data_IF_312627301427
#
_entry.id   IF_312627301427
#
_cell.length_a   1.000
_cell.length_b   1.000
_cell.length_c   1.000
_cell.angle_alpha   90.00
_cell.angle_beta   90.00
_cell.angle_gamma   90.00
#
_symmetry.space_group_name_H-M   'P 1'
#
loop_
_entity.id
_entity.type
_entity.pdbx_description
1 polymer ?
#
# COMPACT_ATOMS: atom_id res chain seq x y z
N UNK A 1 -15.34 -6.28 -13.15
CA UNK A 1 -15.98 -6.79 -11.91
C UNK A 1 -14.30 -6.21 -11.36
N UNK A 2 -15.34 -5.73 -10.27
CA UNK A 2 -13.95 -5.23 -9.41
C UNK A 2 -13.84 -5.85 -7.01
N UNK A 3 -13.08 -6.26 -6.35
CA UNK A 3 -13.72 -6.32 -4.95
C UNK A 3 -13.15 -5.61 -4.54
N UNK A 4 -13.93 -5.34 -3.47
CA UNK A 4 -14.16 -4.18 -2.43
C UNK A 4 -14.29 -4.51 -1.33
N UNK A 5 -14.35 -3.94 -0.16
CA UNK A 5 -14.61 -4.12 1.17
C UNK A 5 -15.80 -3.00 1.45
N UNK A 6 -16.84 -3.37 2.47
CA UNK A 6 -17.86 -2.83 2.52
C UNK A 6 -17.59 -2.47 4.18
N UNK A 7 -18.73 -1.42 4.57
CA UNK A 7 -18.48 -0.38 5.96
C UNK A 7 -18.05 -1.81 6.55
N UNK A 8 -18.18 -2.91 6.91
CA UNK A 8 -18.74 -3.99 8.00
C UNK A 8 -17.33 -4.89 7.03
N UNK A 9 -16.10 -4.45 6.44
CA UNK A 9 -14.97 -5.04 6.26
C UNK A 9 -15.20 -6.51 5.60
N UNK A 10 -16.46 -6.43 5.06
CA UNK A 10 -16.89 -7.31 4.10
C UNK A 10 -16.35 -7.34 2.81
N UNK A 11 -15.45 -8.18 2.06
CA UNK A 11 -15.37 -8.31 1.04
C UNK A 11 -16.40 -8.56 0.01
N UNK A 12 -16.57 -7.72 -1.17
CA UNK A 12 -18.15 -7.55 -2.07
C UNK A 12 -17.48 -7.84 -3.09
N UNK A 13 -18.24 -8.00 -4.18
CA UNK A 13 -17.76 -7.98 -5.61
C UNK A 13 -18.98 -6.84 -6.21
N UNK A 14 -18.05 -5.63 -7.46
CA UNK A 14 -19.24 -4.55 -7.61
C UNK A 14 -18.98 -4.56 -9.09
N UNK A 15 -20.36 -4.44 -10.39
CA UNK A 15 -19.88 -4.75 -11.39
C UNK A 15 -19.99 -3.41 -12.41
N UNK A 16 -19.91 -3.42 -13.08
CA UNK A 16 -19.46 -2.07 -14.19
C UNK A 16 -21.25 -1.87 -14.33
N UNK A 17 -21.98 -2.71 -14.53
CA UNK A 17 -23.31 -2.06 -14.25
C UNK A 17 -23.64 -1.30 -12.97
N UNK A 18 -23.52 -2.17 -12.51
CA UNK A 18 -23.20 -1.51 -10.67
C UNK A 18 -22.97 0.19 -10.44
N UNK A 19 -21.40 0.33 -10.70
CA UNK A 19 -20.94 1.14 -11.20
C UNK A 19 -21.37 2.43 -12.81
N UNK A 20 -22.17 1.77 -13.08
CA UNK A 20 -22.59 2.77 -14.41
C UNK A 20 -23.96 3.28 -13.69
N UNK A 21 -24.65 2.76 -12.97
CA UNK A 21 -25.67 3.00 -12.12
C UNK A 21 -25.53 3.97 -11.27
N UNK A 22 -24.71 3.57 -10.35
CA UNK A 22 -24.16 5.20 -9.12
C UNK A 22 -23.35 6.05 -9.76
N UNK A 23 -23.16 6.46 -10.95
CA UNK A 23 -22.61 6.76 -11.79
C UNK A 23 -23.87 8.38 -12.36
N UNK A 24 -25.00 7.80 -12.80
CA UNK A 24 -25.87 8.33 -12.60
C UNK A 24 -26.47 8.90 -11.62
N UNK A 25 -26.66 8.54 -10.47
CA UNK A 25 -27.11 8.61 -9.48
C UNK A 25 -26.57 10.47 -8.39
N UNK A 26 -26.13 11.11 -9.56
CA UNK A 26 -25.55 12.45 -8.68
C UNK A 26 -26.31 13.24 -7.43
N UNK A 27 -25.74 13.69 -6.75
CA UNK A 27 -25.93 14.18 -5.46
C UNK A 27 -26.46 13.54 -4.73
N UNK A 28 -26.21 11.75 -4.83
CA UNK A 28 -26.92 10.81 -4.03
C UNK A 28 -24.92 10.41 -3.11
N UNK A 29 -25.25 10.09 -1.88
CA UNK A 29 -23.95 9.88 -1.35
C UNK A 29 -23.47 8.04 -1.58
N UNK A 30 -22.47 7.85 -2.26
CA UNK A 30 -21.65 6.73 -2.56
C UNK A 30 -21.18 5.71 -1.35
N UNK A 31 -21.86 4.49 -2.05
CA UNK A 31 -21.40 3.69 -0.85
C UNK A 31 -19.56 3.73 -0.96
N UNK A 32 -19.19 2.66 0.29
CA UNK A 32 -17.69 2.75 -0.20
C UNK A 32 -16.91 2.14 -1.05
N UNK A 33 -17.59 0.50 -1.08
CA UNK A 33 -17.65 -0.31 -1.62
C UNK A 33 -17.46 0.34 -3.57
N UNK A 34 -18.43 0.76 -3.57
CA UNK A 34 -18.84 2.04 -5.17
C UNK A 34 -17.46 3.07 -5.22
N UNK A 35 -16.90 3.42 -4.01
CA UNK A 35 -15.82 4.22 -4.23
C UNK A 35 -14.51 3.86 -4.23
N UNK A 36 -14.51 2.75 -3.54
CA UNK A 36 -13.86 1.82 -3.95
C UNK A 36 -13.01 1.20 -5.52
N UNK A 37 -14.56 0.67 -5.78
CA UNK A 37 -14.77 0.04 -7.33
C UNK A 37 -14.32 1.13 -7.97
N UNK A 38 -14.50 2.57 -8.23
CA UNK A 38 -14.47 3.40 -8.83
C UNK A 38 -12.94 3.68 -8.91
N UNK A 39 -12.32 3.50 -8.05
CA UNK A 39 -10.66 4.03 -8.42
C UNK A 39 -9.89 2.80 -9.06
N UNK A 40 -10.68 1.47 -8.53
CA UNK A 40 -10.53 0.30 -9.39
C UNK A 40 -10.15 -0.03 -10.77
N UNK A 41 -11.58 0.58 -11.72
CA UNK A 41 -11.66 0.74 -12.75
C UNK A 41 -10.83 1.41 -13.55
N UNK A 42 -10.43 2.52 -12.89
CA UNK A 42 -9.26 3.72 -13.78
C UNK A 42 -9.76 4.40 -14.93
N UNK A 43 -11.24 4.07 -14.85
CA UNK A 43 -11.88 4.95 -15.57
C UNK A 43 -12.40 6.48 -15.45
N UNK A 44 -11.35 6.96 -16.32
CA UNK A 44 -11.62 8.29 -16.08
C UNK A 44 -13.44 9.42 -15.64
N UNK A 45 -13.96 8.73 -16.40
CA UNK A 45 -15.97 9.25 -16.41
C UNK A 45 -16.04 9.46 -14.86
N UNK A 46 -15.55 8.39 -14.14
CA UNK A 46 -15.70 8.78 -11.72
C UNK A 46 -15.61 9.16 -11.48
N UNK A 47 -14.26 10.31 -11.97
CA UNK A 47 -14.12 11.34 -11.24
C UNK A 47 -14.52 12.71 -11.10
N UNK A 48 -15.98 12.93 -11.55
CA UNK A 48 -16.59 14.16 -10.84
C UNK A 48 -17.18 13.34 -9.96
N UNK A 49 -18.28 12.39 -9.78
CA UNK A 49 -18.52 11.18 -8.26
C UNK A 49 -17.46 11.41 -7.25
N UNK A 50 -15.98 10.91 -7.42
CA UNK A 50 -15.47 10.83 -6.67
C UNK A 50 -14.76 12.15 -6.07
N UNK A 51 -15.28 13.42 -6.75
CA UNK A 51 -14.86 14.73 -6.12
C UNK A 51 -15.92 15.09 -5.69
N UNK A 52 -17.16 14.67 -5.75
CA UNK A 52 -18.30 15.35 -4.63
C UNK A 52 -18.05 13.96 -3.47
N UNK A 53 -17.44 12.46 -3.41
CA UNK A 53 -17.44 12.21 -2.19
C UNK A 53 -16.37 12.97 -1.35
N UNK A 54 -14.98 13.14 -2.17
CA UNK A 54 -14.45 14.06 -0.93
C UNK A 54 -15.35 14.85 0.21
N UNK A 55 -16.36 15.23 0.10
CA UNK A 55 -17.28 15.83 1.03
C UNK A 55 -18.38 15.18 1.53
N UNK A 56 -18.49 13.67 1.01
CA UNK A 56 -19.34 12.89 2.00
C UNK A 56 -19.13 12.68 3.74
N UNK A 57 -20.16 13.06 4.16
CA UNK A 57 -20.39 12.20 5.73
C UNK A 57 -19.70 11.75 6.48
N UNK A 58 -19.47 10.69 5.77
CA UNK A 58 -18.29 9.24 6.94
C UNK A 58 -17.02 9.59 6.39
N UNK A 59 -16.23 9.93 7.46
CA UNK A 59 -14.98 9.63 6.97
C UNK A 59 -14.10 8.72 6.00
N UNK A 60 -14.65 7.43 6.40
CA UNK A 60 -14.02 6.60 5.65
C UNK A 60 -14.18 6.89 4.28
N UNK A 61 -15.00 7.42 3.93
CA UNK A 61 -15.20 7.27 2.30
C UNK A 61 -15.12 8.35 2.14
N UNK A 62 -14.38 9.27 2.50
CA UNK A 62 -13.49 10.46 2.14
C UNK A 62 -12.52 9.76 1.66
N UNK A 63 -11.36 9.28 2.35
CA UNK A 63 -10.14 8.67 2.70
C UNK A 63 -10.20 7.69 1.31
N UNK A 64 -11.28 7.09 0.91
CA UNK A 64 -11.59 6.09 0.15
C UNK A 64 -11.76 6.75 -1.65
N UNK A 65 -11.95 8.05 -1.42
CA UNK A 65 -12.58 9.22 -2.37
C UNK A 65 -10.94 9.58 -2.47
N UNK A 66 -10.00 9.74 -2.15
CA UNK A 66 -8.87 10.64 -2.04
C UNK A 66 -7.63 9.20 -3.17
N UNK A 67 -7.75 8.25 -1.91
CA UNK A 67 -7.00 7.11 -2.69
C UNK A 67 -7.52 6.88 -4.01
N UNK A 68 -9.25 6.51 -4.53
CA UNK A 68 -9.07 6.48 -5.21
C UNK A 68 -9.11 7.37 -7.03
N UNK A 69 -8.97 8.51 -6.27
CA UNK A 69 -8.49 9.62 -7.27
C UNK A 69 -7.10 9.41 -7.66
N UNK A 70 -6.13 9.00 -6.58
CA UNK A 70 -4.88 8.84 -6.45
C UNK A 70 -4.53 7.22 -7.69
N UNK A 71 -5.50 6.57 -7.42
CA UNK A 71 -5.63 5.43 -8.76
C UNK A 71 -5.71 5.59 -9.81
N UNK A 72 -6.48 6.42 -9.66
CA UNK A 72 -7.17 6.90 -11.32
C UNK A 72 -5.92 7.23 -12.27
N UNK A 73 -5.25 8.48 -11.14
CA UNK A 73 -4.17 9.31 -11.26
C UNK A 73 -4.44 10.53 -12.13
N UNK A 74 -5.69 10.88 -11.29
CA UNK A 74 -6.11 12.34 -11.81
C UNK A 74 -5.51 13.72 -11.64
N UNK A 75 -4.50 14.22 -12.19
CA UNK A 75 -3.67 15.71 -11.95
C UNK A 75 -5.12 16.50 -12.07
N UNK A 76 -5.81 16.68 -13.03
CA UNK A 76 -6.77 17.33 -13.00
C UNK A 76 -7.71 17.35 -11.48
N UNK A 77 -7.97 16.86 -10.67
CA UNK A 77 -8.58 17.06 -9.39
C UNK A 77 -7.47 17.51 -8.50
N UNK A 78 -6.39 17.83 -8.40
CA UNK A 78 -5.10 18.00 -7.47
C UNK A 78 -5.87 19.42 -7.17
N UNK A 79 -6.47 21.01 -7.53
CA UNK A 79 -7.04 21.88 -7.15
C UNK A 79 -8.34 21.29 -6.19
N UNK A 80 -9.11 20.02 -6.24
CA UNK A 80 -9.73 20.01 -5.38
C UNK A 80 -9.46 19.15 -3.97
N UNK A 81 -8.32 18.48 -4.54
CA UNK A 81 -7.69 17.96 -3.38
C UNK A 81 -6.65 19.12 -2.19
N UNK A 82 -6.58 20.00 -3.03
CA UNK A 82 -5.41 20.79 -1.78
C UNK A 82 -6.47 22.03 -1.86
N UNK A 83 -7.83 22.18 -2.23
CA UNK A 83 -8.98 23.19 -1.64
C UNK A 83 -9.42 22.31 -0.45
N UNK A 84 -9.45 21.04 -0.62
CA UNK A 84 -10.04 20.01 0.64
C UNK A 84 -8.73 20.25 1.61
N UNK A 85 -7.42 19.66 1.67
CA UNK A 85 -6.46 19.84 1.84
C UNK A 85 -6.69 21.08 3.42
N UNK A 86 -6.94 22.64 2.37
CA UNK A 86 -6.60 23.34 3.03
C UNK A 86 -7.58 23.66 4.04
N UNK A 87 -8.92 23.29 3.46
CA UNK A 87 -10.09 23.14 4.81
C UNK A 87 -9.81 22.46 6.01
N UNK A 88 -9.14 21.90 5.85
CA UNK A 88 -9.14 20.99 6.97
C UNK A 88 -8.19 21.57 8.05
N UNK A 89 -8.03 21.58 9.57
CA UNK A 89 -7.23 22.28 10.54
C UNK A 89 -6.32 21.26 10.59
N UNK A 90 -4.76 22.32 11.10
CA UNK A 90 -3.67 21.75 11.25
C UNK A 90 -3.87 20.37 12.86
N UNK A 91 -4.69 20.75 13.47
CA UNK A 91 -5.16 19.99 14.63
C UNK A 91 -5.45 18.82 14.13
N UNK A 92 -5.93 18.28 13.02
CA UNK A 92 -6.30 17.20 12.18
C UNK A 92 -5.22 16.23 12.42
N UNK A 93 -4.02 16.44 12.59
CA UNK A 93 -2.90 16.12 12.26
C UNK A 93 -2.99 15.05 14.06
N UNK A 94 -3.88 15.76 14.74
CA UNK A 94 -3.44 14.78 16.26
C UNK A 94 -4.76 14.21 16.32
N UNK A 95 -5.88 13.71 15.20
CA UNK A 95 -6.67 12.97 15.02
C UNK A 95 -6.36 11.26 14.96
N UNK A 96 -6.93 10.36 15.79
CA UNK A 96 -6.86 8.95 15.46
C UNK A 96 -6.24 8.28 13.88
N UNK A 97 -7.18 9.08 13.03
CA UNK A 97 -7.42 8.93 11.23
C UNK A 97 -7.34 10.62 10.92
N UNK A 98 -5.70 11.01 10.38
CA UNK A 98 -6.11 12.16 10.18
C UNK A 98 -5.94 12.17 8.36
N UNK A 99 -7.75 12.95 8.44
CA UNK A 99 -7.92 13.28 7.07
C UNK A 99 -6.83 14.40 6.29
N UNK A 100 -6.57 15.24 6.72
CA UNK A 100 -5.22 16.22 6.24
C UNK A 100 -4.04 14.93 5.96
N UNK A 101 -3.46 14.32 6.72
CA UNK A 101 -2.43 13.63 6.51
C UNK A 101 -2.33 12.92 5.18
N UNK A 102 -3.75 12.32 5.30
CA UNK A 102 -3.77 11.36 4.09
C UNK A 102 -4.39 12.34 2.89
N UNK A 103 -4.92 13.13 2.38
CA UNK A 103 -4.47 14.41 1.48
C UNK A 103 -3.10 14.69 1.39
N UNK A 104 -2.16 15.08 2.21
CA UNK A 104 -0.99 15.89 1.72
C UNK A 104 -0.06 14.54 1.43
N UNK A 105 -0.42 13.50 1.61
CA UNK A 105 -0.01 12.04 0.78
C UNK A 105 0.19 11.86 -0.20
N UNK A 106 -1.21 11.59 -0.40
CA UNK A 106 -1.88 11.51 -1.86
C UNK A 106 -1.28 12.79 -2.85
N UNK A 107 -1.72 13.75 -2.52
CA UNK A 107 -0.77 15.24 -3.57
C UNK A 107 0.35 15.21 -3.76
N UNK A 108 1.65 14.60 -2.62
CA UNK A 108 2.60 14.67 -2.48
C UNK A 108 3.09 13.23 -3.82
N UNK A 109 2.31 12.43 -4.14
CA UNK A 109 2.43 11.53 -4.89
C UNK A 109 1.87 11.61 -6.36
N UNK A 110 0.95 12.63 -6.14
CA UNK A 110 -0.02 12.68 -7.45
C UNK A 110 0.72 14.03 -8.20
N UNK A 111 1.59 14.61 -7.48
CA UNK A 111 2.44 15.58 -7.79
C UNK A 111 3.99 15.48 -8.36
N UNK A 112 4.19 14.72 -7.64
CA UNK A 112 6.16 14.76 -7.63
C UNK A 112 6.12 13.15 -7.99
N UNK A 113 5.49 12.32 -8.21
CA UNK A 113 5.21 11.16 -8.68
C UNK A 113 6.51 10.20 -7.48
N UNK A 114 6.83 9.46 -7.55
CA UNK A 114 7.81 8.01 -6.67
C UNK A 114 8.63 9.13 -5.94
N UNK A 115 9.42 9.88 -6.60
CA UNK A 115 10.45 10.68 -6.05
C UNK A 115 10.17 11.98 -4.86
N UNK A 116 9.11 12.50 -5.74
CA UNK A 116 8.83 12.76 -4.20
C UNK A 116 8.33 12.47 -2.73
N UNK A 117 7.44 11.09 -2.87
CA UNK A 117 7.12 10.54 -2.13
C UNK A 117 8.53 10.45 -1.03
N UNK A 118 9.61 9.58 -1.81
CA UNK A 118 10.80 9.55 -1.22
C UNK A 118 11.37 10.85 -0.71
N UNK A 119 11.40 11.88 -1.20
CA UNK A 119 11.85 13.28 -0.51
C UNK A 119 11.59 13.66 0.63
N UNK A 120 9.50 13.36 0.51
CA UNK A 120 8.70 13.49 1.35
C UNK A 120 9.11 13.01 2.95
N UNK A 121 9.50 11.67 2.52
CA UNK A 121 9.45 10.75 3.64
C UNK A 121 10.89 10.85 4.45
N UNK A 122 12.55 10.61 3.81
CA UNK A 122 13.62 10.94 3.98
C UNK A 122 14.03 12.12 4.25
N UNK A 123 13.97 13.23 3.76
CA UNK A 123 14.45 14.54 3.47
C UNK A 123 13.63 15.54 4.01
N UNK A 124 12.33 15.94 3.75
CA UNK A 124 11.58 17.05 4.30
C UNK A 124 11.41 17.19 5.72
N UNK A 125 10.15 18.32 6.19
CA UNK A 125 10.15 18.41 7.46
C UNK A 125 8.97 18.23 7.52
N UNK A 126 8.55 17.36 6.39
CA UNK A 126 6.90 16.78 6.53
C UNK A 126 5.99 16.23 8.45
N UNK A 127 5.21 16.48 8.48
CA UNK A 127 4.34 15.68 9.73
C UNK A 127 4.78 14.39 9.64
N UNK A 128 4.98 13.81 10.61
CA UNK A 128 5.28 12.14 10.98
C UNK A 128 4.52 11.60 10.79
N UNK A 129 3.17 11.68 10.08
CA UNK A 129 1.89 11.57 10.16
C UNK A 129 1.51 11.16 8.45
N UNK A 130 2.27 12.30 7.87
CA UNK A 130 2.21 12.05 6.57
C UNK A 130 3.02 11.57 5.54
N UNK A 131 4.48 11.32 6.62
CA UNK A 131 5.79 10.33 6.40
C UNK A 131 4.47 8.96 6.27
N UNK A 132 4.28 8.15 7.37
CA UNK A 132 2.99 7.52 7.25
C UNK A 132 2.15 7.33 6.71
N UNK A 133 1.68 8.22 5.87
CA UNK A 133 0.52 7.97 5.29
C UNK A 133 1.10 7.58 3.67
N UNK A 134 2.46 8.29 3.89
CA UNK A 134 2.98 7.79 1.99
C UNK A 134 2.77 6.69 2.13
N UNK A 135 3.41 5.41 2.99
CA UNK A 135 3.32 4.34 2.55
C UNK A 135 1.84 3.72 2.22
N UNK A 136 1.09 4.36 3.43
CA UNK A 136 -0.37 3.51 2.65
C UNK A 136 -1.15 4.03 1.58
N UNK A 137 -0.75 5.21 1.00
CA UNK A 137 -0.91 5.14 -0.83
C UNK A 137 -0.98 3.72 -1.39
N UNK A 138 -0.02 3.23 -0.95
CA UNK A 138 0.71 2.08 -1.86
C UNK A 138 -0.37 0.70 -1.46
N UNK A 139 -0.97 0.52 -0.32
CA UNK A 139 -2.12 -0.54 -0.50
C UNK A 139 -3.58 -0.06 -0.64
N UNK A 140 -3.50 0.62 -1.55
CA UNK A 140 -4.70 1.27 -2.37
C UNK A 140 -4.65 0.31 -4.47
N UNK A 141 -5.37 1.09 -5.05
CA UNK A 141 -5.38 0.39 -6.22
C UNK A 141 -4.57 1.09 -7.31
N UNK A 142 -4.15 1.91 -6.65
CA UNK A 142 -2.90 2.76 -7.38
C UNK A 142 -1.82 1.98 -8.38
N UNK A 143 -2.01 2.38 -9.72
CA UNK A 143 -0.80 1.93 -10.74
C UNK A 143 0.82 2.13 -10.07
N UNK A 144 1.14 0.95 -9.38
CA UNK A 144 2.91 1.14 -9.24
C UNK A 144 4.05 1.06 -10.21
N UNK A 145 4.78 2.14 -9.97
CA UNK A 145 6.02 2.58 -11.31
C UNK A 145 7.19 1.91 -10.35
N UNK A 146 8.21 1.42 -11.40
CA UNK A 146 9.43 0.53 -10.64
C UNK A 146 9.81 1.77 -9.47
N UNK A 147 10.24 2.65 -9.42
CA UNK A 147 10.35 3.96 -8.38
C UNK A 147 9.73 3.78 -6.92
N UNK A 148 8.51 3.44 -7.45
CA UNK A 148 7.50 3.57 -6.22
C UNK A 148 8.06 2.08 -5.62
N UNK A 149 8.43 0.77 -5.93
CA UNK A 149 8.57 -0.22 -5.66
C UNK A 149 9.98 0.30 -4.69
N UNK A 150 10.94 0.64 -5.37
CA UNK A 150 12.24 1.30 -5.07
C UNK A 150 12.13 1.77 -3.09
N UNK A 151 11.12 3.16 -3.36
CA UNK A 151 10.62 3.83 -2.35
C UNK A 151 10.08 2.68 -1.23
N UNK A 152 9.25 1.76 -1.94
CA UNK A 152 8.71 1.01 -0.23
C UNK A 152 9.88 -0.27 -0.04
N UNK A 153 10.53 -0.17 -0.65
CA UNK A 153 11.57 -0.92 -0.45
C UNK A 153 12.82 -0.12 0.84
N UNK A 154 13.10 0.91 0.72
CA UNK A 154 13.40 1.96 1.04
C UNK A 154 13.25 2.29 2.45
N UNK A 155 11.91 3.05 2.43
CA UNK A 155 11.22 3.21 3.90
C UNK A 155 10.71 2.11 4.78
N UNK A 156 10.40 0.83 4.24
CA UNK A 156 10.13 -0.57 4.80
C UNK A 156 11.28 -0.62 5.57
N UNK A 157 12.35 -0.55 5.21
CA UNK A 157 13.87 -0.76 5.65
C UNK A 157 13.81 0.58 6.84
N UNK A 158 13.38 1.22 6.79
CA UNK A 158 13.74 2.28 7.61
C UNK A 158 13.06 2.32 8.84
N UNK A 159 11.49 1.48 8.82
CA UNK A 159 10.71 1.25 9.38
C UNK A 159 11.01 -0.06 10.55
N UNK A 160 11.91 -0.77 9.84
CA UNK A 160 12.67 -2.49 10.59
C UNK A 160 13.77 -2.18 10.99
N UNK A 161 14.58 -1.03 10.67
CA UNK A 161 16.00 -0.90 11.31
C UNK A 161 15.70 0.55 12.37
N UNK A 162 14.78 1.09 12.85
CA UNK A 162 14.41 2.18 13.23
C UNK A 162 15.50 3.35 13.04
N UNK A 163 15.60 3.30 11.92
CA UNK A 163 17.24 4.40 11.47
C UNK A 163 16.10 6.21 11.87
N UNK A 164 14.90 6.31 11.84
CA UNK A 164 14.67 7.50 12.44
C UNK A 164 13.74 7.54 13.52
N UNK A 165 14.40 9.26 13.95
CA UNK A 165 13.87 9.21 15.69
C UNK A 165 12.33 8.76 15.35
N UNK A 166 11.17 9.58 14.45
CA UNK A 166 10.44 10.11 14.02
C UNK A 166 9.62 7.99 14.47
N UNK A 167 10.21 7.34 13.81
CA UNK A 167 9.55 5.77 13.70
C UNK A 167 9.74 5.36 15.20
N UNK A 168 11.11 5.69 15.97
CA UNK A 168 10.89 4.73 16.93
C UNK A 168 10.05 5.43 18.23
N UNK A 169 9.26 6.40 17.64
CA UNK A 169 7.94 7.23 18.74
C UNK A 169 6.56 6.83 18.49
N UNK A 170 6.24 5.50 17.10
CA UNK A 170 5.42 5.20 16.86
C UNK A 170 4.71 4.40 18.04
N UNK A 171 3.82 4.16 17.70
CA UNK A 171 3.02 2.75 18.90
C UNK A 171 2.84 1.88 17.76
N UNK A 172 2.70 1.17 18.70
CA UNK A 172 2.95 -0.63 18.05
C UNK A 172 2.23 -0.87 17.00
N UNK A 173 0.34 -0.59 17.20
CA UNK A 173 -0.59 -0.98 16.24
C UNK A 173 0.11 -0.17 14.70
N UNK A 174 0.13 1.05 14.64
CA UNK A 174 0.67 1.88 13.80
C UNK A 174 1.50 1.37 12.94
N UNK A 175 3.44 1.00 13.62
CA UNK A 175 3.99 0.44 13.14
C UNK A 175 4.05 -0.90 12.78
N UNK A 176 3.26 -1.78 12.96
CA UNK A 176 2.94 -3.41 12.58
C UNK A 176 1.96 -2.88 11.22
N UNK A 177 0.68 -1.64 11.18
CA UNK A 177 0.13 -1.54 10.25
C UNK A 177 0.51 -1.34 9.07
N UNK A 178 1.43 -0.52 9.36
CA UNK A 178 2.43 0.24 7.95
C UNK A 178 3.34 -1.04 7.25
N UNK A 179 3.91 -1.45 8.50
CA UNK A 179 4.55 -2.69 7.55
C UNK A 179 3.66 -3.89 6.47
N UNK A 180 2.45 -4.24 7.64
CA UNK A 180 1.96 -4.85 6.58
C UNK A 180 1.31 -4.12 5.47
N UNK A 181 0.66 -2.96 5.38
CA UNK A 181 0.69 -2.52 4.12
C UNK A 181 1.66 -2.42 2.94
N UNK A 182 3.04 -1.92 3.29
CA UNK A 182 4.44 -1.78 2.78
C UNK A 182 4.61 -3.50 1.88
N UNK A 183 4.15 -4.58 2.64
CA UNK A 183 4.31 -6.18 2.07
C UNK A 183 3.05 -6.15 1.41
N UNK A 184 2.10 -5.80 1.59
CA UNK A 184 1.12 -6.08 0.74
C UNK A 184 1.18 -5.63 -0.62
N UNK A 185 1.65 -4.03 -0.84
CA UNK A 185 2.32 -3.45 -1.91
C UNK A 185 3.09 -4.04 -2.82
N UNK A 186 4.25 -4.73 -1.83
CA UNK A 186 5.37 -5.40 -2.68
C UNK A 186 5.28 -6.89 -2.82
N UNK A 187 4.04 -7.74 -2.57
CA UNK A 187 3.54 -8.70 -3.23
C UNK A 187 2.88 -7.94 -4.35
N UNK A 188 1.92 -7.23 -4.37
CA UNK A 188 1.62 -7.22 -5.83
C UNK A 188 2.13 -6.05 -6.49
N UNK A 189 3.20 -5.54 -6.23
CA UNK A 189 4.70 -5.23 -7.49
C UNK A 189 4.84 -6.48 -8.13
N UNK A 190 5.08 -7.84 -7.35
CA UNK A 190 5.83 -8.69 -7.41
C UNK A 190 4.91 -9.74 -8.32
N UNK A 191 3.14 -9.96 -8.26
CA UNK A 191 2.64 -10.28 -9.34
C UNK A 191 2.41 -9.52 -10.73
N UNK A 192 2.74 -8.12 -10.50
CA UNK A 192 3.15 -7.91 -11.77
C UNK A 192 4.61 -7.25 -12.09
N UNK A 193 5.49 -8.46 -11.67
CA UNK A 193 6.30 -8.41 -12.30
C UNK A 193 7.49 -7.25 -11.98
N UNK A 194 7.10 -5.88 -11.03
CA UNK A 194 7.80 -5.31 -11.24
C UNK A 194 9.11 -5.28 -10.24
N UNK A 195 8.98 -6.25 -9.57
CA UNK A 195 10.18 -6.97 -8.83
C UNK A 195 11.53 -7.38 -9.73
N UNK A 196 11.04 -7.85 -10.90
CA UNK A 196 11.81 -8.57 -11.85
C UNK A 196 12.59 -7.37 -12.23
N UNK A 197 12.24 -6.32 -12.55
CA UNK A 197 13.32 -4.99 -12.92
C UNK A 197 13.81 -3.96 -12.13
N UNK A 198 14.03 -4.90 -10.59
CA UNK A 198 14.72 -4.39 -9.75
C UNK A 198 16.27 -5.00 -9.51
N UNK A 199 17.35 -3.71 -9.65
CA UNK A 199 18.62 -4.17 -9.44
C UNK A 199 19.19 -5.25 -8.72
N UNK A 200 20.04 -6.02 -8.59
CA UNK A 200 20.89 -6.52 -7.58
C UNK A 200 20.70 -5.92 -6.03
N UNK A 201 21.11 -4.98 -6.20
CA UNK A 201 21.20 -4.20 -4.78
C UNK A 201 19.96 -3.91 -4.14
N UNK A 202 18.48 -4.43 -5.21
CA UNK A 202 17.51 -4.15 -4.09
C UNK A 202 16.69 -5.83 -4.12
N UNK A 203 17.49 -7.01 -4.15
CA UNK A 203 17.36 -8.13 -3.80
C UNK A 203 18.05 -8.65 -2.62
N UNK A 204 19.41 -7.52 -2.41
CA UNK A 204 19.89 -7.74 -0.84
C UNK A 204 19.23 -6.98 -0.15
N UNK A 205 18.45 -5.28 -0.12
CA UNK A 205 17.68 -4.95 0.47
C UNK A 205 16.59 -6.40 1.05
N UNK A 206 15.97 -6.02 -0.11
CA UNK A 206 14.67 -7.54 0.16
C UNK A 206 15.01 -8.84 1.16
N UNK A 207 16.23 -9.54 1.15
CA UNK A 207 16.72 -10.53 1.88
C UNK A 207 16.71 -9.95 2.98
N UNK A 208 17.58 -8.65 3.74
CA UNK A 208 17.62 -8.02 4.89
C UNK A 208 16.27 -7.91 5.76
N UNK A 209 15.59 -6.95 5.05
CA UNK A 209 14.08 -6.60 5.40
C UNK A 209 13.35 -8.10 5.43
N UNK A 210 13.52 -9.01 4.45
CA UNK A 210 12.38 -10.30 5.37
C UNK A 210 13.23 -11.58 6.16
N UNK A 211 14.76 -11.27 6.09
CA UNK A 211 15.30 -11.98 7.38
C UNK A 211 14.97 -11.09 8.56
N UNK A 212 14.72 -9.97 8.84
CA UNK A 212 14.55 -8.96 9.99
C UNK A 212 12.96 -9.35 10.27
N UNK A 213 11.95 -9.07 9.54
CA UNK A 213 10.47 -9.41 9.39
C UNK A 213 10.52 -10.87 10.17
N UNK A 214 10.80 -12.02 9.47
CA UNK A 214 10.59 -13.51 10.22
C UNK A 214 11.50 -13.50 11.38
N UNK A 215 12.20 -12.95 11.50
CA UNK A 215 12.85 -12.58 13.61
C UNK A 215 12.30 -11.90 14.32
N UNK A 216 11.91 -11.09 14.23
CA UNK A 216 10.99 -10.28 15.12
C UNK A 216 9.36 -10.70 15.45
N UNK A 217 9.14 -10.22 16.72
CA UNK A 217 7.89 -10.44 17.22
C UNK A 217 7.16 -9.36 16.37
N UNK A 218 6.09 -9.60 15.31
CA UNK A 218 4.90 -8.87 14.96
C UNK A 218 3.75 -9.69 14.20
N UNK A 219 3.34 -9.41 14.06
CA UNK A 219 1.53 -10.16 13.13
C UNK A 219 2.25 -11.38 12.29
N UNK A 220 1.62 -12.67 12.61
CA UNK A 220 1.82 -13.73 11.50
C UNK A 220 1.75 -13.68 9.90
N UNK A 221 0.79 -12.57 9.96
CA UNK A 221 0.22 -12.16 8.21
C UNK A 221 1.39 -11.71 7.53
N UNK A 222 1.80 -10.77 8.64
CA UNK A 222 3.58 -10.13 7.80
C UNK A 222 4.41 -11.14 7.21
N UNK A 223 4.47 -12.38 8.41
CA UNK A 223 5.20 -13.54 7.86
C UNK A 223 5.24 -14.64 6.93
N UNK A 224 3.79 -14.68 7.01
CA UNK A 224 3.15 -15.06 5.87
C UNK A 224 3.03 -14.30 4.39
N UNK A 225 3.27 -12.78 4.16
CA UNK A 225 3.45 -12.22 2.93
C UNK A 225 4.42 -12.47 2.29
N UNK A 226 5.76 -12.19 3.48
CA UNK A 226 7.14 -12.54 2.94
C UNK A 226 7.51 -13.95 2.37
N UNK A 227 6.64 -14.93 3.38
CA UNK A 227 6.82 -16.27 2.73
C UNK A 227 6.40 -16.40 1.25
N UNK A 228 5.24 -15.47 0.55
CA UNK A 228 4.02 -15.86 -0.53
C UNK A 228 5.30 -14.64 -1.50
N UNK A 229 5.82 -13.71 -1.12
CA UNK A 229 5.99 -13.11 -2.23
C UNK A 229 7.66 -13.31 -2.69
N UNK A 230 8.34 -14.16 -1.81
CA UNK A 230 9.76 -14.59 -2.13
C UNK A 230 9.76 -15.65 -3.35
N UNK A 231 8.55 -16.48 -4.01
CA UNK A 231 8.52 -17.27 -4.88
C UNK A 231 8.99 -16.57 -6.31
N UNK A 232 8.39 -14.44 -6.45
CA UNK A 232 8.78 -14.42 -7.03
C UNK A 232 10.52 -13.35 -7.50
N UNK A 233 11.14 -13.92 -6.52
CA UNK A 233 12.68 -13.73 -6.22
C UNK A 233 13.28 -14.77 -7.40
N UNK A 234 14.32 -14.21 -7.42
CA UNK A 234 15.41 -15.40 -8.08
C UNK A 234 16.10 -16.08 -7.12
N UNK A 235 15.98 -17.68 -7.17
CA UNK A 235 15.86 -18.50 -6.45
C UNK A 235 17.25 -18.20 -5.06
N UNK A 236 18.18 -18.28 -5.53
CA UNK A 236 19.47 -17.73 -4.72
C UNK A 236 18.79 -16.70 -3.56
N UNK A 237 18.42 -15.81 -3.89
CA UNK A 237 18.36 -14.77 -3.05
C UNK A 237 16.73 -15.03 -2.20
N UNK A 238 15.79 -16.01 -3.09
CA UNK A 238 14.56 -16.32 -2.14
C UNK A 238 15.17 -17.14 -0.77
N UNK A 239 16.06 -18.30 -0.98
CA UNK A 239 16.30 -19.09 -0.35
C UNK A 239 16.82 -18.92 0.81
N UNK A 240 17.97 -17.45 0.67
CA UNK A 240 18.58 -16.68 1.59
C UNK A 240 17.55 -15.62 2.59
N UNK A 241 16.61 -15.13 1.69
CA UNK A 241 15.54 -14.57 2.40
C UNK A 241 14.59 -15.61 3.59
N UNK A 242 14.42 -16.65 3.26
CA UNK A 242 13.86 -17.66 3.82
C UNK A 242 14.19 -18.36 5.34
N UNK A 243 15.50 -18.43 4.94
CA UNK A 243 16.27 -19.22 5.68
C UNK A 243 16.07 -19.06 7.57
N UNK A 244 15.42 -18.06 7.97
CA UNK A 244 14.84 -18.04 9.36
C UNK A 244 13.99 -19.04 9.74
N UNK A 245 13.15 -19.21 8.59
CA UNK A 245 11.66 -20.50 8.59
C UNK A 245 11.72 -21.72 8.11
N UNK A 246 13.03 -21.90 7.54
CA UNK A 246 13.65 -23.26 7.23
C UNK A 246 13.77 -24.34 7.89
N UNK A 247 13.96 -25.57 7.91
CA UNK A 247 14.44 -26.72 8.32
C UNK A 247 13.17 -26.79 9.69
N UNK A 248 11.83 -26.74 9.18
CA UNK A 248 11.17 -26.98 10.08
C UNK A 248 10.36 -25.73 11.33
N UNK A 249 11.49 -24.94 11.31
CA UNK A 249 10.91 -23.53 12.10
C UNK A 249 10.16 -23.12 11.61
N UNK A 250 9.10 -22.91 11.02
CA UNK A 250 7.91 -22.25 10.27
C UNK A 250 6.68 -23.31 11.22
N UNK A 251 5.23 -22.45 11.83
CA UNK A 251 4.42 -23.45 12.17
C UNK A 251 2.29 -22.60 11.36
N UNK A 252 2.29 -23.30 11.61
CA UNK A 252 0.23 -22.82 11.38
C UNK A 252 0.67 -22.77 9.85
N UNK A 253 0.00 -21.71 9.09
CA UNK A 253 -0.15 -21.16 7.90
C UNK A 253 1.39 -20.68 7.17
N UNK A 254 1.92 -20.04 8.27
CA UNK A 254 3.49 -19.64 7.28
C UNK A 254 3.69 -21.10 6.66
N UNK A 255 3.98 -22.18 7.96
CA UNK A 255 4.63 -23.18 7.41
C UNK A 255 3.93 -23.81 5.70
N UNK A 256 2.70 -23.64 5.64
CA UNK A 256 1.87 -24.13 4.35
C UNK A 256 2.09 -23.24 3.30
N UNK A 257 2.56 -21.86 3.56
CA UNK A 257 2.78 -20.85 2.62
C UNK A 257 4.57 -21.22 1.68
N UNK A 258 5.50 -21.26 3.13
CA UNK A 258 7.00 -21.63 2.97
C UNK A 258 7.09 -23.15 1.98
N UNK A 259 5.88 -24.19 2.19
CA UNK A 259 5.93 -25.59 1.24
C UNK A 259 5.64 -24.88 -0.23
N UNK A 260 4.46 -24.19 -0.01
CA UNK A 260 4.15 -23.98 -1.84
C UNK A 260 5.19 -23.04 -2.68
N UNK A 261 5.70 -21.99 -2.03
CA UNK A 261 7.03 -21.00 -1.95
C UNK A 261 7.82 -21.98 -2.52
N UNK A 262 8.45 -22.86 -1.81
CA UNK A 262 9.75 -23.64 -2.04
C UNK A 262 9.86 -24.73 -2.86
N UNK A 263 8.01 -25.07 -3.18
CA UNK A 263 7.74 -25.94 -4.43
C UNK A 263 7.84 -25.00 -5.51
N UNK A 264 7.60 -24.02 -5.81
CA UNK A 264 7.63 -23.19 -6.82
C UNK A 264 8.86 -22.71 -7.53
N UNK A 265 9.89 -22.65 -6.37
CA UNK A 265 11.21 -22.54 -6.40
C UNK A 265 11.82 -23.45 -6.96
N UNK A 266 11.95 -24.92 -6.80
CA UNK A 266 12.76 -26.08 -6.78
C UNK A 266 11.76 -25.89 -8.32
N UNK A 267 10.96 -25.46 -8.56
CA UNK A 267 10.44 -25.62 -10.15
C UNK A 267 11.27 -24.72 -11.15
N UNK A 268 11.42 -23.70 -10.88
CA UNK A 268 12.21 -22.34 -11.60
C UNK A 268 13.63 -23.16 -11.55
N UNK A 269 14.20 -23.41 -10.56
CA UNK A 269 15.64 -24.13 -10.59
C UNK A 269 16.11 -25.14 -12.13
N UNK A 270 14.54 -25.90 -12.10
CA UNK A 270 14.69 -26.83 -12.90
C UNK A 270 14.32 -26.77 -14.58
N UNK A 271 13.87 -25.07 -14.63
CA UNK A 271 13.31 -24.69 -15.56
C UNK A 271 14.50 -23.56 -16.29
N UNK A 272 15.46 -23.36 -15.57
CA UNK A 272 16.85 -22.24 -15.93
C UNK A 272 17.89 -23.27 -16.68
#
# INVERSE_FOLDING_TARGET
MYQAYNENNVRVVITDEQLSKAFRQHGKDLSIETVIAMGASRNKIFIPRLNEALYHQTLRVRIEAIHSLLSIHDIQSLSSLQEKEKSISEEDFNAPISEKAVLQSAIIRLVNGPKGAEEAFFESDYHPRVKLNLLYNYSSNMILLSEDVEFIINALGSFLFKDREWIQKLKRDDYEDVIICALEALWNASEKRLLTLSSIKYYQKLIAIGKQILNIKIDSYAKEIVAIFAKYLPPKYAYEMLEPIMNGKAKGDIAKELTHTLSILHQKEKEA
#
